data_IF_692415609769
#
_entry.id   IF_692415609769
#
_cell.length_a   1.000
_cell.length_b   1.000
_cell.length_c   1.000
_cell.angle_alpha   90.00
_cell.angle_beta   90.00
_cell.angle_gamma   90.00
#
_symmetry.space_group_name_H-M   'P 1'
#
loop_
_entity.id
_entity.type
_entity.pdbx_description
1 polymer ?
#
# COMPACT_ATOMS: atom_id res chain seq x y z
N UNK A 1 -10.49 20.04 -19.31
CA UNK A 1 -9.60 19.12 -21.09
C UNK A 1 -8.47 19.00 -20.59
N UNK A 2 -7.80 20.11 -20.90
CA UNK A 2 -6.05 19.97 -21.28
C UNK A 2 -5.08 19.16 -20.44
N UNK A 3 -5.38 19.90 -18.84
CA UNK A 3 -4.91 19.27 -17.83
C UNK A 3 -5.43 17.67 -17.76
N UNK A 4 -6.83 17.48 -17.92
CA UNK A 4 -7.12 15.87 -17.49
C UNK A 4 -6.61 14.94 -18.81
N UNK A 5 -6.19 15.56 -19.90
CA UNK A 5 -5.47 14.64 -21.14
C UNK A 5 -4.00 14.63 -20.72
N UNK A 6 -3.50 15.66 -19.92
CA UNK A 6 -2.05 15.45 -19.64
C UNK A 6 -1.56 14.76 -18.51
N UNK A 7 -2.69 14.78 -17.15
CA UNK A 7 -2.59 13.75 -16.27
C UNK A 7 -3.22 12.41 -16.56
N UNK A 8 -3.95 11.93 -17.92
CA UNK A 8 -3.73 11.16 -18.19
C UNK A 8 -2.67 10.66 -19.14
N UNK A 9 -2.10 11.24 -19.83
CA UNK A 9 -0.81 10.58 -20.47
C UNK A 9 0.66 10.28 -19.70
N UNK A 10 0.17 11.30 -18.45
CA UNK A 10 1.66 11.03 -17.15
C UNK A 10 1.29 9.62 -16.35
N UNK A 11 0.06 9.28 -16.44
CA UNK A 11 -0.22 7.79 -15.54
C UNK A 11 0.19 6.80 -16.48
N UNK A 12 0.02 6.74 -17.81
CA UNK A 12 0.20 5.85 -18.66
C UNK A 12 1.19 5.98 -18.73
N UNK A 13 2.12 6.98 -19.15
CA UNK A 13 4.15 6.86 -19.09
C UNK A 13 4.74 5.92 -17.83
N UNK A 14 3.83 5.91 -16.56
CA UNK A 14 4.37 5.99 -15.76
C UNK A 14 4.08 4.30 -15.26
N UNK A 15 2.52 4.22 -15.59
CA UNK A 15 3.09 2.43 -15.97
C UNK A 15 3.84 2.05 -16.69
N UNK A 16 3.78 2.34 -17.97
CA UNK A 16 4.59 2.10 -18.86
C UNK A 16 6.29 1.61 -18.20
N UNK A 17 6.73 3.05 -18.11
CA UNK A 17 8.12 2.77 -17.21
C UNK A 17 8.00 1.79 -16.01
N UNK A 18 6.86 1.38 -15.04
CA UNK A 18 6.80 0.46 -14.18
C UNK A 18 6.83 -1.16 -14.43
N UNK A 19 6.57 -1.19 -15.27
CA UNK A 19 6.38 -2.52 -16.48
C UNK A 19 7.52 -2.85 -17.16
N UNK A 20 8.33 -2.05 -17.73
CA UNK A 20 9.71 -1.92 -18.28
C UNK A 20 11.06 -2.37 -17.00
N UNK A 21 10.74 -1.67 -16.14
CA UNK A 21 11.49 -1.84 -15.19
C UNK A 21 11.08 -3.20 -14.55
N UNK A 22 9.81 -3.25 -14.26
CA UNK A 22 9.88 -5.28 -13.82
C UNK A 22 10.14 -6.14 -14.97
N UNK A 23 10.07 -5.73 -16.43
CA UNK A 23 10.35 -6.42 -17.22
C UNK A 23 12.00 -7.08 -17.26
N UNK A 24 12.48 -5.88 -17.14
CA UNK A 24 14.42 -5.51 -16.95
C UNK A 24 14.84 -6.65 -15.67
N UNK A 25 13.79 -6.23 -14.58
CA UNK A 25 13.97 -7.67 -13.56
C UNK A 25 14.05 -9.39 -13.94
N UNK A 26 13.19 -9.08 -14.30
CA UNK A 26 12.30 -10.62 -14.76
C UNK A 26 13.36 -11.04 -15.97
N UNK A 27 14.27 -10.20 -16.33
CA UNK A 27 14.75 -10.77 -18.17
C UNK A 27 16.36 -10.87 -17.22
N UNK A 28 16.97 -9.97 -16.20
CA UNK A 28 17.89 -9.89 -15.34
C UNK A 28 17.68 -11.33 -14.68
N UNK A 29 17.12 -11.72 -13.66
CA UNK A 29 16.75 -12.86 -12.99
C UNK A 29 16.77 -13.97 -14.08
N UNK A 30 15.82 -14.45 -14.86
CA UNK A 30 16.21 -15.79 -16.27
C UNK A 30 17.63 -15.79 -16.56
N UNK A 31 18.34 -14.61 -17.27
CA UNK A 31 19.74 -14.63 -17.40
C UNK A 31 20.69 -15.28 -16.33
N UNK A 32 20.61 -14.49 -14.83
CA UNK A 32 21.26 -15.27 -13.92
C UNK A 32 20.80 -16.83 -13.49
N UNK A 33 20.02 -17.29 -13.75
CA UNK A 33 19.56 -18.74 -14.06
C UNK A 33 20.17 -19.41 -15.01
N UNK A 34 20.22 -18.95 -16.14
CA UNK A 34 20.74 -19.49 -17.55
C UNK A 34 22.01 -19.88 -16.85
N UNK A 35 22.78 -18.81 -16.84
CA UNK A 35 24.20 -18.96 -16.64
C UNK A 35 24.55 -19.86 -15.38
N UNK A 36 23.98 -19.57 -14.43
CA UNK A 36 24.62 -20.31 -13.16
C UNK A 36 24.20 -21.90 -12.82
N UNK A 37 22.73 -22.03 -13.43
CA UNK A 37 22.16 -23.50 -13.48
C UNK A 37 22.76 -24.90 -13.13
N UNK A 38 24.37 -24.89 -14.34
CA UNK A 38 25.09 -25.99 -13.99
C UNK A 38 26.50 -25.56 -13.34
N UNK A 39 26.35 -24.42 -12.03
CA UNK A 39 27.36 -24.55 -11.19
C UNK A 39 27.11 -25.11 -10.31
N UNK A 40 27.95 -25.67 -9.53
CA UNK A 40 28.44 -26.32 -8.50
C UNK A 40 27.45 -26.04 -7.41
N UNK A 41 28.22 -24.77 -7.32
CA UNK A 41 27.08 -24.33 -6.27
C UNK A 41 25.57 -23.65 -6.16
N UNK A 42 25.55 -23.58 -7.47
CA UNK A 42 24.17 -23.43 -7.80
C UNK A 42 22.94 -24.66 -7.24
N UNK A 43 23.66 -26.19 -7.89
CA UNK A 43 22.79 -26.97 -7.48
C UNK A 43 22.88 -27.23 -6.12
N UNK A 44 23.90 -27.25 -5.02
CA UNK A 44 24.08 -27.19 -3.72
C UNK A 44 22.71 -26.30 -3.37
N UNK A 45 22.73 -25.12 -3.50
CA UNK A 45 21.74 -24.05 -3.24
C UNK A 45 20.25 -24.60 -3.16
N UNK A 46 20.67 -25.44 -4.82
CA UNK A 46 19.04 -25.61 -4.68
C UNK A 46 18.76 -27.25 -4.00
N UNK A 47 19.51 -28.02 -3.92
CA UNK A 47 19.11 -29.01 -3.40
C UNK A 47 19.29 -28.84 -1.69
N UNK A 48 19.84 -27.82 -1.18
CA UNK A 48 19.72 -27.17 0.00
C UNK A 48 17.85 -27.31 0.35
N UNK A 49 18.04 -26.07 -0.47
CA UNK A 49 16.23 -25.34 -0.38
C UNK A 49 14.91 -26.92 -0.69
N UNK A 50 15.54 -27.70 -1.89
CA UNK A 50 14.49 -28.51 -2.29
C UNK A 50 14.39 -29.99 -1.30
N UNK A 51 15.20 -30.07 -0.14
CA UNK A 51 15.83 -30.60 0.82
C UNK A 51 14.78 -30.08 2.25
N UNK A 52 14.70 -29.07 2.32
CA UNK A 52 14.19 -28.33 3.53
C UNK A 52 12.46 -28.57 3.06
N UNK A 53 12.44 -28.36 1.37
CA UNK A 53 11.01 -27.99 1.50
C UNK A 53 10.06 -30.01 1.08
N UNK A 54 11.28 -30.74 0.88
CA UNK A 54 10.48 -32.55 0.58
C UNK A 54 9.87 -32.20 2.33
N UNK A 55 8.47 -32.78 1.58
CA UNK A 55 7.07 -32.83 3.21
C UNK A 55 6.67 -31.67 3.67
N UNK A 56 6.89 -30.37 3.10
CA UNK A 56 6.65 -29.32 3.42
C UNK A 56 5.57 -29.37 2.13
N UNK A 57 4.13 -29.86 2.72
CA UNK A 57 2.62 -29.31 2.28
C UNK A 57 2.27 -28.12 3.01
N UNK A 58 2.17 -27.18 2.08
CA UNK A 58 1.82 -25.95 2.34
C UNK A 58 0.37 -26.49 2.60
N UNK A 59 0.13 -26.43 4.07
CA UNK A 59 -1.58 -26.44 4.70
C UNK A 59 -2.25 -25.44 4.05
N UNK A 60 -2.94 -26.39 3.09
CA UNK A 60 -4.37 -25.85 2.47
C UNK A 60 -4.71 -24.83 3.44
N UNK A 61 -4.78 -25.13 4.61
CA UNK A 61 -5.24 -23.25 5.61
C UNK A 61 -3.86 -22.44 4.90
N UNK A 62 -4.60 -21.29 4.18
CA UNK A 62 -3.71 -20.31 4.46
C UNK A 62 -3.99 -19.74 5.88
N UNK A 63 -3.12 -19.77 6.25
CA UNK A 63 -3.13 -19.49 7.85
C UNK A 63 -3.49 -17.95 8.04
N UNK A 64 -4.76 -17.74 8.27
CA UNK A 64 -5.38 -16.58 8.58
C UNK A 64 -4.26 -16.23 9.82
N UNK A 65 -3.65 -14.97 9.40
CA UNK A 65 -2.49 -13.85 9.83
C UNK A 65 -3.65 -13.82 11.66
N UNK A 66 -2.22 -14.39 12.36
CA UNK A 66 -3.15 -14.39 13.51
C UNK A 66 -3.64 -12.90 13.90
N UNK A 67 -4.76 -12.52 13.90
CA UNK A 67 -5.78 -11.24 13.63
C UNK A 67 -6.40 -11.19 15.19
N UNK A 68 -6.55 -9.95 15.54
CA UNK A 68 -7.43 -9.41 16.71
C UNK A 68 -6.59 -10.33 17.98
N UNK A 69 -7.26 -10.46 18.79
CA UNK A 69 -6.68 -10.66 20.29
C UNK A 69 -5.32 -11.79 20.37
N UNK A 70 -5.37 -12.19 19.19
CA UNK A 70 -4.42 -13.47 19.17
C UNK A 70 -2.80 -13.06 18.73
N UNK A 71 -3.07 -11.98 18.04
CA UNK A 71 -1.57 -11.04 17.77
C UNK A 71 -0.51 -10.93 18.53
N UNK A 72 0.41 -10.84 18.64
CA UNK A 72 1.62 -10.47 19.39
C UNK A 72 1.20 -9.08 19.76
N UNK A 73 1.24 -8.41 18.62
CA UNK A 73 0.68 -6.85 18.81
C UNK A 73 -0.17 -6.13 18.88
N UNK A 74 -1.85 -6.93 19.57
CA UNK A 74 -2.47 -6.58 19.86
C UNK A 74 -2.78 -5.97 21.12
N UNK A 75 -2.90 -4.69 21.07
CA UNK A 75 -2.87 -3.56 22.01
C UNK A 75 -4.83 -3.77 22.63
N UNK A 76 -5.49 -4.74 22.94
CA UNK A 76 -6.71 -4.72 23.55
C UNK A 76 -8.21 -4.00 22.52
N UNK A 77 -7.73 -3.81 21.14
CA UNK A 77 -8.56 -3.22 20.17
C UNK A 77 -8.53 -1.10 20.39
N UNK A 78 -6.85 -0.99 20.84
CA UNK A 78 -6.81 0.53 20.74
C UNK A 78 -6.90 1.09 18.98
N UNK A 79 -7.04 0.40 17.95
CA UNK A 79 -7.40 0.93 16.82
C UNK A 79 -8.90 1.78 17.32
N UNK A 80 -9.94 0.93 17.42
CA UNK A 80 -11.10 1.83 17.86
C UNK A 80 -10.85 2.94 18.94
N UNK A 81 -9.94 3.06 19.99
CA UNK A 81 -9.89 4.09 21.04
C UNK A 81 -9.15 5.33 20.22
N UNK A 82 -9.88 6.50 19.79
CA UNK A 82 -9.62 7.76 19.67
C UNK A 82 -10.29 8.29 18.41
N UNK A 83 -11.26 7.20 17.94
CA UNK A 83 -11.98 7.81 16.86
C UNK A 83 -13.51 8.22 17.78
N UNK A 84 -13.96 9.15 17.17
CA UNK A 84 -15.41 9.56 17.50
C UNK A 84 -16.76 8.42 16.59
N UNK A 85 -17.76 8.63 17.15
CA UNK A 85 -18.80 7.28 16.60
C UNK A 85 -19.36 8.22 15.07
N UNK A 86 -19.03 9.59 14.96
CA UNK A 86 -18.94 10.05 13.71
C UNK A 86 -18.26 9.71 12.60
N UNK A 87 -17.11 9.05 12.78
CA UNK A 87 -15.98 8.52 12.08
C UNK A 87 -16.54 7.31 11.21
N UNK A 88 -18.21 7.10 10.74
CA UNK A 88 -18.30 5.68 10.62
C UNK A 88 -18.48 6.00 8.90
N UNK A 89 -18.85 4.63 8.05
CA UNK A 89 -18.89 4.67 6.95
C UNK A 89 -19.28 5.26 6.10
N UNK A 90 -20.50 6.27 6.46
CA UNK A 90 -21.44 7.25 5.03
C UNK A 90 -20.23 8.53 5.27
N UNK A 91 -19.26 8.98 6.47
CA UNK A 91 -18.80 10.10 6.78
C UNK A 91 -17.63 9.51 5.99
N UNK A 92 -16.87 8.11 5.93
CA UNK A 92 -15.86 8.03 4.80
C UNK A 92 -16.36 7.45 3.51
N UNK A 93 -17.77 7.10 3.09
CA UNK A 93 -18.14 7.52 1.56
C UNK A 93 -18.14 8.50 1.04
N UNK A 94 -18.44 9.76 1.93
CA UNK A 94 -18.95 11.19 1.53
C UNK A 94 -17.75 11.45 1.34
N UNK A 95 -16.71 11.05 1.93
CA UNK A 95 -15.04 11.87 1.43
C UNK A 95 -14.68 11.32 0.60
N UNK A 96 -14.74 9.95 0.15
CA UNK A 96 -14.28 9.41 -1.54
C UNK A 96 -15.30 9.84 -2.46
N UNK A 97 -16.71 10.19 -2.36
CA UNK A 97 -17.82 11.02 -3.18
C UNK A 97 -16.91 11.86 -3.59
N UNK A 98 -17.10 13.06 -2.76
CA UNK A 98 -16.07 13.90 -2.66
C UNK A 98 -14.67 14.36 -3.71
N UNK A 99 -13.70 12.98 -3.27
CA UNK A 99 -12.46 12.90 -3.50
C UNK A 99 -12.51 12.40 -5.16
N UNK A 100 -14.12 12.18 -5.48
CA UNK A 100 -13.99 11.19 -6.99
C UNK A 100 -13.39 9.77 -7.16
N UNK A 101 -13.42 9.32 -6.00
CA UNK A 101 -12.98 7.69 -5.44
C UNK A 101 -10.96 7.72 -6.13
N UNK A 102 -10.77 8.92 -5.66
CA UNK A 102 -9.60 9.03 -6.46
C UNK A 102 -8.81 9.60 -5.29
N UNK A 103 -6.81 8.76 -4.94
CA UNK A 103 -6.43 9.05 -4.42
C UNK A 103 -5.86 10.31 -4.29
N UNK A 104 -5.60 11.33 -3.08
CA UNK A 104 -5.40 12.21 -3.31
C UNK A 104 -4.22 12.83 -3.38
N UNK A 105 -3.25 11.67 -3.43
CA UNK A 105 -1.78 11.57 -3.43
C UNK A 105 -1.26 11.32 -4.82
N UNK A 106 -1.10 10.16 -5.15
CA UNK A 106 -1.09 9.32 -6.04
C UNK A 106 -1.85 9.78 -7.25
N UNK A 107 -3.22 10.10 -7.23
CA UNK A 107 -4.32 10.25 -8.43
C UNK A 107 -4.80 8.83 -9.03
N UNK A 108 -4.21 7.61 -8.30
CA UNK A 108 -4.92 6.14 -8.54
C UNK A 108 -6.63 6.16 -8.61
N UNK A 109 -7.18 5.87 -9.13
CA UNK A 109 -8.39 5.63 -8.77
C UNK A 109 -9.08 4.06 -8.17
N UNK A 110 -10.11 3.88 -7.49
CA UNK A 110 -10.09 3.03 -6.72
C UNK A 110 -10.18 2.08 -7.39
N UNK A 111 -11.23 2.25 -8.54
CA UNK A 111 -11.17 0.61 -9.54
C UNK A 111 -9.87 0.66 -10.35
N UNK A 112 -9.10 1.07 -10.41
CA UNK A 112 -7.81 0.41 -10.55
C UNK A 112 -7.30 -0.16 -9.41
N UNK A 113 -6.81 0.19 -8.18
CA UNK A 113 -6.45 -0.31 -7.17
C UNK A 113 -6.73 -1.79 -6.55
N UNK A 114 -8.35 -2.35 -7.31
CA UNK A 114 -9.44 -2.98 -7.09
C UNK A 114 -9.51 -3.04 -5.71
N UNK A 115 -9.58 -1.89 -4.65
CA UNK A 115 -9.68 -1.90 -3.28
C UNK A 115 -10.15 -0.50 -2.89
N UNK A 116 -10.84 -0.23 -1.78
CA UNK A 116 -11.24 0.90 -1.64
C UNK A 116 -10.50 1.88 -0.97
N UNK A 117 -10.40 3.41 -1.14
CA UNK A 117 -9.57 3.96 -0.49
C UNK A 117 -9.67 4.07 1.11
N UNK A 118 -8.56 4.37 1.24
CA UNK A 118 -8.79 5.11 2.80
C UNK A 118 -9.14 5.98 3.20
N UNK A 119 -9.51 6.54 4.51
CA UNK A 119 -9.78 7.96 4.97
C UNK A 119 -8.80 8.33 5.84
N UNK A 120 -7.83 9.46 5.86
CA UNK A 120 -6.82 9.86 7.14
C UNK A 120 -7.19 11.02 7.26
N UNK A 121 -7.30 11.43 8.36
CA UNK A 121 -7.16 12.46 8.88
C UNK A 121 -6.01 13.19 8.87
N UNK A 122 -6.04 14.53 8.35
CA UNK A 122 -4.73 15.51 8.23
C UNK A 122 -3.98 16.07 9.17
N UNK A 123 -4.43 16.18 9.93
CA UNK A 123 -4.07 16.29 11.49
C UNK A 123 -3.44 15.49 12.73
N UNK A 124 -3.66 13.83 12.33
CA UNK A 124 -3.56 13.06 12.72
C UNK A 124 -4.67 13.35 14.18
N UNK A 125 -5.38 14.24 14.29
CA UNK A 125 -6.47 14.29 15.46
C UNK A 125 -7.59 13.47 14.64
N UNK A 126 -7.57 12.28 15.44
CA UNK A 126 -8.72 11.29 15.22
C UNK A 126 -10.21 11.94 15.47
N UNK A 127 -9.87 12.75 16.55
CA UNK A 127 -11.30 13.40 16.72
C UNK A 127 -12.09 14.63 15.72
N UNK A 128 -10.92 15.06 15.09
CA UNK A 128 -11.21 16.21 14.30
C UNK A 128 -11.90 15.62 12.51
N UNK A 129 -13.48 14.89 12.53
CA UNK A 129 -13.76 14.47 11.56
C UNK A 129 -14.52 16.03 10.43
N UNK A 130 -13.95 17.06 10.56
CA UNK A 130 -14.25 18.11 9.70
C UNK A 130 -13.77 17.71 8.14
N UNK A 131 -14.42 17.40 7.85
CA UNK A 131 -14.24 16.94 5.94
C UNK A 131 -13.63 17.55 5.36
N UNK A 132 -12.99 18.93 5.79
CA UNK A 132 -11.62 19.52 5.27
C UNK A 132 -10.63 18.95 5.60
N UNK A 133 -10.51 18.32 6.87
CA UNK A 133 -9.11 18.18 7.41
C UNK A 133 -8.99 16.22 7.43
N UNK A 134 -10.19 15.33 6.46
CA UNK A 134 -10.34 14.24 5.54
C UNK A 134 -9.87 14.26 4.56
N UNK A 135 -8.81 13.58 4.06
CA UNK A 135 -8.70 12.86 2.40
C UNK A 135 -8.28 11.57 2.16
N UNK A 136 -8.97 11.19 1.18
CA UNK A 136 -8.66 9.90 0.40
C UNK A 136 -7.65 9.40 0.18
N UNK A 137 -7.16 8.48 0.46
CA UNK A 137 -5.92 7.74 0.15
C UNK A 137 -6.18 6.26 -0.52
N UNK A 138 -4.68 5.79 -1.46
CA UNK A 138 -4.97 4.51 -1.38
C UNK A 138 -3.63 3.80 -0.40
N UNK A 139 -3.94 2.37 -0.13
CA UNK A 139 -3.55 1.79 0.84
C UNK A 139 -2.05 2.10 0.90
N UNK A 140 -1.09 1.92 -0.39
CA UNK A 140 0.26 2.44 -0.49
C UNK A 140 0.72 3.92 0.34
N UNK A 141 0.02 4.87 -0.38
CA UNK A 141 0.08 6.07 0.05
C UNK A 141 -0.12 5.98 1.69
N UNK A 142 -1.26 5.81 2.15
CA UNK A 142 -1.72 5.91 3.68
C UNK A 142 -0.51 4.96 4.67
N UNK A 143 0.02 3.63 4.45
CA UNK A 143 1.09 3.16 4.88
C UNK A 143 2.33 3.80 5.13
N UNK A 144 2.76 4.47 3.73
CA UNK A 144 3.79 5.43 4.08
C UNK A 144 3.40 6.86 5.02
N UNK A 145 2.41 7.46 4.96
CA UNK A 145 2.18 8.30 6.05
C UNK A 145 2.61 7.94 7.31
N UNK A 146 1.33 6.67 7.67
CA UNK A 146 1.95 5.99 9.15
C UNK A 146 3.62 5.99 9.16
N UNK A 147 4.22 5.05 8.13
CA UNK A 147 5.54 4.82 8.02
C UNK A 147 6.60 6.11 8.40
N UNK A 148 5.80 6.89 7.86
CA UNK A 148 6.79 8.15 7.98
C UNK A 148 6.77 9.13 9.40
N UNK A 149 6.22 8.52 10.26
CA UNK A 149 5.95 9.31 11.36
C UNK A 149 7.09 9.18 12.84
N UNK A 150 7.95 8.27 12.46
CA UNK A 150 8.90 7.95 13.17
C UNK A 150 10.08 9.10 12.90
N UNK A 151 9.97 9.95 11.83
CA UNK A 151 11.07 11.00 11.45
C UNK A 151 10.35 12.70 11.14
N UNK A 152 11.67 13.38 11.62
CA UNK A 152 11.04 14.58 12.30
C UNK A 152 10.58 15.36 10.79
N UNK A 153 11.13 14.84 9.52
CA UNK A 153 10.64 14.97 8.32
C UNK A 153 9.75 15.53 7.62
N UNK A 154 8.05 14.56 8.37
CA UNK A 154 6.74 14.44 7.71
C UNK A 154 6.39 14.87 8.19
N UNK A 155 6.02 15.82 9.42
CA UNK A 155 5.55 16.92 9.76
C UNK A 155 5.40 18.10 8.44
N UNK A 156 6.44 17.88 7.39
CA UNK A 156 5.84 18.85 6.90
C UNK A 156 5.46 18.69 5.35
N UNK A 157 5.58 17.16 4.86
CA UNK A 157 4.82 16.59 4.23
C UNK A 157 3.28 16.72 4.04
N UNK A 158 2.59 16.92 5.37
CA UNK A 158 1.23 17.04 5.48
C UNK A 158 0.85 18.33 5.31
N UNK A 159 1.57 19.45 5.92
CA UNK A 159 1.34 20.17 5.76
C UNK A 159 1.43 21.49 4.52
N UNK A 160 2.16 20.40 3.80
CA UNK A 160 1.94 20.90 1.94
C UNK A 160 0.98 21.01 1.49
N UNK A 161 -0.17 19.76 1.83
CA UNK A 161 -1.18 19.31 1.45
C UNK A 161 -2.46 20.43 2.45
N UNK A 162 -2.37 21.11 3.10
CA UNK A 162 -2.81 21.69 4.05
C UNK A 162 -3.47 23.05 3.71
N UNK A 163 -2.15 23.76 2.38
CA UNK A 163 -1.90 24.62 2.13
C UNK A 163 -2.72 25.24 0.51
N UNK A 164 -3.26 24.99 0.66
CA UNK A 164 -4.37 24.79 -1.18
C UNK A 164 -5.96 24.25 -0.76
#
# INVERSE_FOLDING_TARGET
MYVDLLKLKMKEIIKILSQEHKDKIKRSMVRWHSENKNTQKYKETYKKISDKLKGYHPKSEFKKGVGGKNHPRWRGGIWKKGYTYEFNNELRNSIRIRDSYTCQNCFMIEKELGQKLDVHHKDLNKKNNDSWNLISLCRSCHTTLHANFDSNETKLFVRRLVKT
#
